data_IF_870489656860
#
_entry.id   IF_870489656860
#
_cell.length_a   1.000
_cell.length_b   1.000
_cell.length_c   1.000
_cell.angle_alpha   90.00
_cell.angle_beta   90.00
_cell.angle_gamma   90.00
#
_symmetry.space_group_name_H-M   'P 1'
#
loop_
_entity.id
_entity.type
_entity.pdbx_description
1 polymer ?
#
# COMPACT_ATOMS: atom_id res chain seq x y z
N UNK A 1 16.13 -20.96 -32.60
CA UNK A 1 15.79 -21.62 -33.59
C UNK A 1 14.30 -22.22 -33.97
N UNK A 2 14.26 -23.45 -33.16
CA UNK A 2 12.72 -24.39 -33.07
C UNK A 2 11.91 -23.50 -33.23
N UNK A 3 11.54 -22.70 -32.14
CA UNK A 3 10.17 -21.56 -32.49
C UNK A 3 10.05 -20.63 -33.65
N UNK A 4 11.24 -20.34 -34.26
CA UNK A 4 11.06 -19.47 -35.66
C UNK A 4 11.04 -20.06 -36.48
N UNK A 5 11.70 -21.45 -36.90
CA UNK A 5 11.61 -22.19 -37.68
C UNK A 5 9.85 -22.94 -37.79
N UNK A 6 9.28 -22.98 -37.07
CA UNK A 6 7.70 -23.40 -36.88
C UNK A 6 7.20 -22.21 -37.54
N UNK A 7 7.21 -21.31 -37.02
CA UNK A 7 6.27 -20.06 -37.75
C UNK A 7 6.28 -19.28 -38.15
N UNK A 8 7.71 -18.70 -39.28
CA UNK A 8 8.23 -18.29 -40.72
C UNK A 8 8.27 -18.71 -41.64
N UNK A 9 8.08 -20.25 -41.95
CA UNK A 9 7.60 -20.71 -43.48
C UNK A 9 9.28 -21.21 -44.11
N UNK A 10 10.31 -20.38 -43.53
CA UNK A 10 11.57 -20.37 -43.88
C UNK A 10 12.70 -21.18 -43.80
N UNK A 11 11.93 -22.98 -43.35
CA UNK A 11 12.47 -24.07 -42.99
C UNK A 11 13.67 -24.29 -44.12
N UNK A 12 13.45 -24.23 -45.16
CA UNK A 12 14.38 -24.77 -45.98
C UNK A 12 15.71 -23.87 -46.67
N UNK A 13 15.06 -22.61 -46.25
CA UNK A 13 16.10 -21.27 -46.32
C UNK A 13 17.13 -21.53 -44.84
N UNK A 14 17.11 -21.82 -44.25
CA UNK A 14 17.56 -21.86 -42.37
C UNK A 14 18.61 -22.74 -42.72
N UNK A 15 17.99 -24.16 -43.56
CA UNK A 15 18.62 -25.12 -43.76
C UNK A 15 19.66 -25.02 -44.47
N UNK A 16 19.78 -24.00 -45.24
CA UNK A 16 21.40 -23.40 -45.77
C UNK A 16 22.36 -23.10 -45.73
N UNK A 17 22.45 -23.01 -44.64
CA UNK A 17 23.05 -21.81 -43.75
C UNK A 17 24.19 -22.71 -42.85
N UNK A 18 24.97 -22.16 -43.37
CA UNK A 18 26.40 -23.65 -42.51
C UNK A 18 26.35 -23.42 -40.75
N UNK A 19 25.91 -22.11 -40.05
CA UNK A 19 25.73 -21.20 -38.94
C UNK A 19 24.77 -20.63 -38.71
N UNK A 20 24.40 -20.42 -37.42
CA UNK A 20 23.35 -19.64 -36.84
C UNK A 20 23.59 -18.28 -36.99
N UNK A 21 22.73 -17.78 -37.60
CA UNK A 21 22.90 -16.31 -38.26
C UNK A 21 22.30 -15.69 -36.83
N UNK A 22 21.61 -15.72 -35.79
CA UNK A 22 20.68 -15.18 -34.78
C UNK A 22 21.82 -14.66 -34.19
N UNK A 23 22.23 -13.50 -33.27
CA UNK A 23 22.94 -13.27 -32.85
C UNK A 23 22.77 -13.36 -31.14
N UNK A 24 23.86 -13.68 -30.23
CA UNK A 24 23.13 -14.41 -28.60
C UNK A 24 22.26 -13.37 -28.23
N UNK A 25 20.78 -13.36 -28.05
CA UNK A 25 20.17 -12.39 -26.94
C UNK A 25 20.18 -12.88 -25.45
N UNK A 26 20.55 -12.11 -25.07
CA UNK A 26 20.46 -12.16 -23.36
C UNK A 26 19.80 -11.37 -22.82
N UNK A 27 18.51 -12.06 -22.00
CA UNK A 27 17.02 -11.23 -21.55
C UNK A 27 17.62 -11.31 -19.80
N UNK A 28 17.83 -10.16 -19.90
CA UNK A 28 17.71 -9.52 -18.15
C UNK A 28 16.51 -9.05 -17.96
N UNK A 29 16.31 -9.60 -16.91
CA UNK A 29 14.89 -9.26 -15.64
C UNK A 29 15.75 -8.17 -14.66
N UNK A 30 15.48 -6.69 -14.83
CA UNK A 30 15.91 -6.24 -13.51
C UNK A 30 15.21 -6.28 -12.02
N UNK A 31 15.93 -6.40 -10.84
CA UNK A 31 15.13 -6.51 -9.86
C UNK A 31 14.11 -5.20 -9.21
N UNK A 32 13.57 -5.29 -8.12
CA UNK A 32 12.41 -4.26 -8.01
C UNK A 32 12.94 -3.41 -7.45
N UNK A 33 14.59 -3.29 -7.36
CA UNK A 33 15.52 -2.07 -7.42
C UNK A 33 15.60 -0.93 -8.29
N UNK A 34 15.91 -1.85 -9.77
CA UNK A 34 15.60 -0.81 -11.04
C UNK A 34 15.39 -1.07 -11.88
N UNK A 35 13.39 -1.72 -11.38
CA UNK A 35 12.27 -0.86 -11.93
C UNK A 35 11.63 0.21 -11.97
N UNK A 36 12.80 1.31 -11.76
CA UNK A 36 12.32 2.58 -11.91
C UNK A 36 13.04 2.91 -13.58
N UNK A 37 12.50 3.74 -13.97
CA UNK A 37 13.03 4.04 -15.87
C UNK A 37 14.41 4.66 -15.34
N UNK A 38 14.83 5.50 -14.87
CA UNK A 38 16.35 6.15 -13.94
C UNK A 38 17.30 4.72 -13.78
N UNK A 39 16.73 4.00 -13.17
CA UNK A 39 17.21 2.69 -12.65
C UNK A 39 17.58 2.17 -13.73
N UNK A 40 16.96 1.45 -14.12
CA UNK A 40 16.56 0.25 -15.46
C UNK A 40 17.78 1.05 -16.57
N UNK A 41 17.65 2.55 -16.58
CA UNK A 41 18.69 3.10 -17.57
C UNK A 41 20.58 2.82 -17.28
N UNK A 42 20.28 3.28 -15.73
CA UNK A 42 21.87 3.18 -15.55
C UNK A 42 22.62 2.39 -15.28
N UNK A 43 21.59 1.02 -16.09
CA UNK A 43 21.90 -0.67 -15.55
C UNK A 43 21.90 -0.97 -16.89
N UNK A 44 21.45 -0.51 -17.87
CA UNK A 44 21.45 -0.49 -19.25
C UNK A 44 22.81 0.09 -19.82
N UNK A 45 22.80 1.33 -19.56
CA UNK A 45 24.53 1.70 -19.71
C UNK A 45 25.64 1.61 -19.16
N UNK A 46 25.63 1.03 -17.91
CA UNK A 46 26.67 0.01 -17.00
C UNK A 46 26.49 -1.48 -17.79
N UNK A 47 25.95 -2.00 -18.43
CA UNK A 47 25.90 -3.58 -19.52
C UNK A 47 26.21 -2.75 -20.96
N UNK A 48 26.48 -1.89 -20.91
CA UNK A 48 26.81 -1.43 -22.66
C UNK A 48 28.55 -1.23 -22.30
N UNK A 49 29.05 -0.71 -21.30
CA UNK A 49 30.38 -0.72 -21.11
C UNK A 49 31.16 -1.86 -21.08
N UNK A 50 30.10 -2.98 -20.53
CA UNK A 50 30.74 -4.42 -21.14
C UNK A 50 31.13 -5.24 -22.54
N UNK A 51 31.97 -4.78 -22.78
CA UNK A 51 33.06 -5.56 -24.27
C UNK A 51 32.24 -6.78 -24.70
N UNK A 52 31.78 -7.36 -24.00
CA UNK A 52 30.93 -8.39 -24.47
C UNK A 52 29.29 -8.19 -24.75
N UNK A 53 28.83 -7.11 -24.72
CA UNK A 53 27.58 -6.25 -24.97
C UNK A 53 27.66 -5.47 -26.29
N UNK A 54 27.29 -5.92 -27.41
CA UNK A 54 27.18 -5.30 -28.64
C UNK A 54 26.34 -4.40 -28.67
N UNK A 55 24.98 -4.35 -28.22
CA UNK A 55 23.81 -3.69 -28.71
C UNK A 55 22.76 -4.04 -27.31
N UNK A 56 22.17 -2.79 -26.51
CA UNK A 56 21.51 -3.26 -25.19
C UNK A 56 20.03 -2.24 -25.62
N UNK A 57 18.96 -2.99 -25.86
CA UNK A 57 17.59 -2.45 -25.77
C UNK A 57 16.83 -2.41 -25.13
N UNK A 58 16.86 -0.59 -24.44
CA UNK A 58 15.58 -0.88 -23.49
C UNK A 58 14.37 0.64 -24.40
N UNK A 59 13.39 0.15 -24.24
CA UNK A 59 12.51 1.33 -24.74
C UNK A 59 12.17 2.26 -23.55
N UNK A 60 13.05 2.85 -23.54
CA UNK A 60 13.32 4.32 -22.00
C UNK A 60 11.86 4.95 -21.86
N UNK A 61 11.43 5.23 -23.12
CA UNK A 61 10.55 6.16 -23.36
C UNK A 61 9.13 5.62 -22.96
N UNK A 62 8.70 4.37 -23.41
CA UNK A 62 7.59 3.74 -22.68
C UNK A 62 7.69 3.11 -21.32
N UNK A 63 9.00 2.71 -20.60
CA UNK A 63 9.34 2.77 -18.97
C UNK A 63 8.96 4.27 -18.54
N UNK A 64 9.31 5.41 -18.81
CA UNK A 64 9.11 6.77 -18.73
C UNK A 64 7.91 6.86 -18.34
N UNK A 65 6.86 6.31 -19.65
CA UNK A 65 5.23 6.92 -19.66
C UNK A 65 4.97 5.75 -18.27
N UNK A 66 5.22 5.03 -17.83
CA UNK A 66 4.79 3.80 -17.53
C UNK A 66 5.17 4.33 -16.04
N UNK A 67 6.05 4.51 -15.36
CA UNK A 67 7.07 4.84 -14.43
C UNK A 67 5.71 6.51 -13.75
N UNK A 68 5.82 7.68 -14.90
CA UNK A 68 5.13 8.76 -14.96
C UNK A 68 3.56 8.26 -14.57
N UNK A 69 2.55 7.15 -14.65
CA UNK A 69 2.06 6.62 -14.80
C UNK A 69 1.19 6.23 -13.30
N UNK A 70 2.49 5.32 -12.90
CA UNK A 70 2.46 4.50 -11.71
C UNK A 70 2.37 6.10 -10.42
N UNK A 71 3.55 6.70 -10.75
CA UNK A 71 3.56 8.43 -9.68
C UNK A 71 2.58 8.59 -9.48
N UNK A 72 1.58 9.09 -10.83
CA UNK A 72 0.63 9.48 -11.10
C UNK A 72 -0.54 8.54 -9.75
N UNK A 73 -0.54 7.67 -9.85
CA UNK A 73 -1.54 6.79 -8.60
C UNK A 73 -1.33 6.67 -8.01
N UNK A 74 0.00 6.69 -7.18
CA UNK A 74 0.77 7.04 -5.64
C UNK A 74 -0.15 8.28 -5.13
N UNK A 75 -0.04 9.10 -6.15
CA UNK A 75 0.10 10.59 -5.41
C UNK A 75 -1.41 10.52 -5.55
N UNK A 76 -2.30 10.58 -6.39
CA UNK A 76 -4.00 9.76 -5.89
C UNK A 76 -4.01 9.15 -4.96
N UNK A 77 -3.30 7.73 -4.36
CA UNK A 77 -3.70 6.55 -3.21
C UNK A 77 -3.34 7.66 -1.99
N UNK A 78 -2.21 8.36 -2.08
CA UNK A 78 -1.69 9.52 -0.63
C UNK A 78 -2.65 10.33 -0.29
N UNK A 79 -3.47 11.22 -1.75
CA UNK A 79 -4.57 12.07 -1.57
C UNK A 79 -5.91 11.29 -0.78
N UNK A 80 -6.19 10.00 -0.78
CA UNK A 80 -6.90 9.38 -0.92
C UNK A 80 -6.79 8.87 0.97
N UNK A 81 -5.72 8.73 0.94
CA UNK A 81 -5.09 8.54 2.78
C UNK A 81 -5.22 9.73 3.51
N UNK A 82 -4.88 10.63 3.20
CA UNK A 82 -5.29 11.99 3.89
C UNK A 82 -6.36 12.54 4.05
N UNK A 83 -7.33 11.82 3.30
CA UNK A 83 -8.98 12.72 3.15
C UNK A 83 -9.60 11.36 4.35
N UNK A 84 -9.17 9.59 3.91
CA UNK A 84 -9.45 9.30 4.79
C UNK A 84 -9.59 8.99 6.15
N UNK A 85 -8.17 9.27 6.83
CA UNK A 85 -7.63 9.84 7.59
C UNK A 85 -8.08 11.14 8.32
N UNK A 86 -8.52 11.63 7.86
CA UNK A 86 -9.00 12.97 8.18
C UNK A 86 -10.95 12.89 8.47
N UNK A 87 -11.32 11.74 8.01
CA UNK A 87 -12.71 11.95 8.33
C UNK A 87 -12.81 10.75 9.11
N UNK A 88 -12.13 10.03 9.42
CA UNK A 88 -11.92 8.92 10.71
C UNK A 88 -11.99 9.84 11.67
N UNK A 89 -10.95 10.85 11.71
CA UNK A 89 -10.60 11.54 12.69
C UNK A 89 -12.08 12.82 13.61
N UNK A 90 -12.47 13.16 12.13
CA UNK A 90 -13.74 13.91 12.23
C UNK A 90 -14.90 13.17 12.81
N UNK A 91 -15.49 11.92 12.62
CA UNK A 91 -16.16 10.68 12.81
C UNK A 91 -16.20 10.23 14.37
N UNK A 92 -14.85 10.09 14.96
CA UNK A 92 -14.38 10.23 16.23
C UNK A 92 -14.28 11.08 16.96
N UNK A 93 -13.75 13.02 16.74
CA UNK A 93 -14.22 13.97 17.56
C UNK A 93 -15.70 13.62 17.77
N UNK A 94 -16.24 14.12 16.32
CA UNK A 94 -17.80 14.25 16.54
C UNK A 94 -18.43 13.19 17.53
N UNK A 95 -18.03 12.09 17.61
CA UNK A 95 -18.71 11.23 18.71
C UNK A 95 -18.43 11.12 20.11
N UNK A 96 -17.30 11.75 20.27
CA UNK A 96 -16.63 11.85 21.91
C UNK A 96 -17.48 13.18 21.99
N UNK A 97 -17.24 13.77 21.35
CA UNK A 97 -18.01 15.48 21.72
C UNK A 97 -19.59 15.26 21.85
N UNK A 98 -20.45 13.98 21.31
CA UNK A 98 -21.35 13.80 21.80
C UNK A 98 -21.78 13.18 22.75
N UNK A 99 -20.73 12.16 23.03
CA UNK A 99 -20.44 11.44 24.59
C UNK A 99 -20.61 12.30 26.08
N UNK A 100 -19.29 13.15 25.51
CA UNK A 100 -19.22 14.06 26.61
C UNK A 100 -20.63 15.08 26.96
N UNK A 101 -21.07 15.49 26.03
CA UNK A 101 -22.02 16.11 26.27
C UNK A 101 -23.30 15.53 26.64
N UNK A 102 -23.56 14.43 26.48
CA UNK A 102 -25.22 13.81 26.75
C UNK A 102 -24.25 13.54 28.64
N UNK A 103 -22.70 13.49 28.93
CA UNK A 103 -21.99 13.23 30.41
C UNK A 103 -21.85 14.60 31.00
N UNK A 104 -22.36 16.01 30.16
CA UNK A 104 -21.81 16.91 30.60
C UNK A 104 -21.85 17.19 32.60
N UNK A 105 -23.05 16.66 32.80
CA UNK A 105 -23.59 17.15 34.60
C UNK A 105 -22.32 16.28 35.28
N UNK A 106 -22.71 14.87 35.10
CA UNK A 106 -21.19 14.26 35.96
C UNK A 106 -19.93 14.84 35.50
N UNK A 107 -19.58 15.43 34.43
CA UNK A 107 -18.44 15.91 34.57
C UNK A 107 -17.84 17.19 35.06
N UNK A 108 -19.35 17.91 35.03
CA UNK A 108 -19.05 19.36 36.30
C UNK A 108 -19.31 19.33 37.88
N UNK A 109 -19.60 17.99 38.17
CA UNK A 109 -19.53 17.78 39.39
C UNK A 109 -18.45 17.29 39.57
N UNK A 110 -17.57 16.30 38.90
CA UNK A 110 -16.26 15.94 39.13
C UNK A 110 -15.36 16.86 39.16
N UNK A 111 -15.13 18.04 38.02
CA UNK A 111 -14.47 19.31 38.29
C UNK A 111 -14.51 20.10 39.70
N UNK A 112 -16.49 19.89 40.25
CA UNK A 112 -16.33 20.75 41.13
C UNK A 112 -15.47 19.91 42.58
N UNK A 113 -15.39 18.74 42.56
CA UNK A 113 -14.90 17.65 43.61
C UNK A 113 -13.53 17.56 43.54
N UNK A 114 -13.12 18.63 42.83
CA UNK A 114 -11.31 18.98 41.85
C UNK A 114 -10.76 17.50 41.39
N UNK A 115 -11.67 17.00 40.74
CA UNK A 115 -11.07 15.84 39.71
C UNK A 115 -10.28 16.66 38.54
N UNK A 116 -9.17 16.21 38.62
CA UNK A 116 -7.65 16.51 36.92
C UNK A 116 -9.22 16.23 35.67
N UNK A 117 -8.15 17.47 34.64
CA UNK A 117 -8.95 16.85 33.59
C UNK A 117 -8.05 15.43 33.30
N UNK A 118 -7.27 15.19 33.56
CA UNK A 118 -6.48 14.13 32.59
C UNK A 118 -7.47 12.95 32.96
N UNK A 119 -7.95 12.96 34.44
CA UNK A 119 -8.79 11.75 35.29
C UNK A 119 -10.43 11.46 34.20
N UNK A 120 -10.94 12.89 33.95
CA UNK A 120 -11.76 12.92 33.01
C UNK A 120 -11.61 12.42 31.46
N UNK A 121 -10.56 12.30 30.99
CA UNK A 121 -10.11 12.23 29.58
C UNK A 121 -9.91 10.70 29.63
N UNK A 122 -9.47 10.63 30.25
CA UNK A 122 -9.36 8.67 30.34
C UNK A 122 -9.90 7.50 29.81
N UNK A 123 -11.71 7.42 29.82
CA UNK A 123 -12.53 6.65 29.70
C UNK A 123 -12.92 7.12 28.53
N UNK A 124 -12.34 8.01 27.60
CA UNK A 124 -12.62 8.89 25.98
C UNK A 124 -11.38 8.43 25.66
N UNK A 125 -10.29 8.39 25.86
CA UNK A 125 -9.54 8.20 25.46
C UNK A 125 -9.28 6.33 24.85
N UNK A 126 -9.61 5.46 26.32
CA UNK A 126 -9.93 4.20 25.71
C UNK A 126 -10.69 4.20 24.76
N UNK A 127 -12.11 4.46 24.90
CA UNK A 127 -12.89 4.34 23.88
C UNK A 127 -11.93 4.80 21.96
N UNK A 128 -11.63 5.40 21.78
CA UNK A 128 -10.32 5.87 20.91
C UNK A 128 -9.46 4.57 20.41
N UNK A 129 -8.80 4.02 21.39
CA UNK A 129 -7.99 2.70 21.66
C UNK A 129 -8.58 1.18 20.88
N UNK A 130 -9.85 1.44 21.56
CA UNK A 130 -10.99 0.15 21.01
C UNK A 130 -11.57 0.85 19.75
N UNK A 131 -11.97 1.56 18.94
CA UNK A 131 -11.98 1.72 17.96
C UNK A 131 -10.77 1.99 16.77
N UNK A 132 -9.42 1.79 17.28
CA UNK A 132 -8.06 1.54 16.34
C UNK A 132 -8.13 0.27 16.58
N UNK A 133 -7.79 -0.12 17.57
CA UNK A 133 -7.91 -1.55 17.52
C UNK A 133 -9.04 -2.76 16.62
N UNK A 134 -9.99 -2.24 17.06
CA UNK A 134 -11.06 -3.01 16.18
C UNK A 134 -11.54 -2.57 14.55
N UNK A 135 -11.27 -1.58 14.31
CA UNK A 135 -11.13 -0.91 12.87
C UNK A 135 -9.95 -1.61 12.52
N UNK A 136 -8.53 -1.54 12.58
CA UNK A 136 -7.43 -2.49 12.32
C UNK A 136 -7.21 -3.99 12.41
N UNK A 137 -7.93 -4.79 13.47
CA UNK A 137 -8.78 -5.86 13.57
C UNK A 137 -9.11 -6.24 12.04
N UNK A 138 -10.41 -5.03 11.43
CA UNK A 138 -11.75 -5.75 10.81
C UNK A 138 -10.97 -5.03 9.19
N UNK A 139 -10.21 -3.68 9.18
CA UNK A 139 -9.14 -3.64 7.86
C UNK A 139 -8.53 -5.17 7.41
N UNK A 140 -7.65 -5.77 8.66
CA UNK A 140 -6.94 -6.84 8.48
C UNK A 140 -7.54 -8.68 8.12
N UNK A 141 -8.80 -8.72 8.46
CA UNK A 141 -9.44 -9.58 7.78
C UNK A 141 -10.18 -9.05 6.54
N UNK A 142 -10.83 -7.81 6.60
CA UNK A 142 -11.12 -7.70 5.32
C UNK A 142 -10.06 -7.93 3.70
N UNK A 143 -8.73 -7.35 4.25
CA UNK A 143 -8.17 -7.14 3.31
C UNK A 143 -7.34 -8.96 3.05
N UNK A 144 -7.86 -9.64 3.79
CA UNK A 144 -6.95 -11.09 3.71
C UNK A 144 -8.44 -12.17 2.75
N UNK A 145 -9.58 -11.36 2.85
CA UNK A 145 -11.04 -12.17 2.29
C UNK A 145 -10.14 -11.39 0.53
N UNK A 146 -10.33 -9.85 0.85
CA UNK A 146 -9.91 -9.69 -0.41
C UNK A 146 -8.91 -10.35 -1.84
N UNK A 147 -8.30 -10.61 -0.57
CA UNK A 147 -6.77 -11.36 -1.29
C UNK A 147 -7.05 -13.05 -1.80
N UNK A 148 -7.76 -13.61 -0.54
CA UNK A 148 -8.27 -14.91 -1.40
C UNK A 148 -9.33 -14.75 -2.21
N UNK A 149 -10.07 -14.01 -2.24
CA UNK A 149 -11.18 -13.37 -3.74
C UNK A 149 -10.71 -13.17 -4.72
N UNK A 150 -9.47 -12.22 -4.87
CA UNK A 150 -8.69 -12.07 -6.06
C UNK A 150 -7.72 -13.41 -6.39
N UNK A 151 -6.44 -14.07 -5.50
CA UNK A 151 -6.49 -15.33 -5.78
C UNK A 151 -7.65 -16.22 -6.60
N UNK A 152 -8.60 -16.66 -6.13
CA UNK A 152 -9.37 -17.35 -6.77
C UNK A 152 -10.06 -16.76 -8.51
N UNK A 153 -10.00 -15.55 -8.64
CA UNK A 153 -10.43 -14.73 -9.50
C UNK A 153 -8.96 -15.05 -10.75
N UNK A 154 -8.17 -15.12 -10.19
CA UNK A 154 -6.94 -15.07 -11.20
C UNK A 154 -6.28 -16.36 -11.62
N UNK A 155 -6.43 -17.44 -10.41
CA UNK A 155 -6.43 -18.72 -10.56
C UNK A 155 -7.43 -19.39 -12.34
N UNK A 156 -8.51 -18.99 -11.69
CA UNK A 156 -9.51 -18.91 -13.05
C UNK A 156 -8.60 -18.73 -14.82
N UNK A 157 -7.68 -17.54 -14.72
CA UNK A 157 -7.28 -16.89 -15.75
C UNK A 157 -5.80 -17.78 -15.83
N UNK A 158 -5.34 -18.27 -14.88
CA UNK A 158 -3.99 -18.40 -14.91
C UNK A 158 -3.74 -20.14 -15.49
N UNK A 159 -5.07 -20.33 -15.26
CA UNK A 159 -5.00 -22.10 -15.85
C UNK A 159 -4.68 -22.08 -17.46
N UNK A 160 -4.59 -20.50 -17.80
CA UNK A 160 -4.34 -20.32 -18.88
C UNK A 160 -2.82 -20.12 -19.72
N UNK A 161 -2.18 -19.71 -18.60
CA UNK A 161 -0.70 -19.36 -18.84
C UNK A 161 0.56 -20.08 -17.93
N UNK A 162 0.22 -21.13 -16.86
CA UNK A 162 1.37 -22.25 -15.96
C UNK A 162 2.05 -21.44 -15.55
N UNK A 163 1.63 -20.20 -15.03
CA UNK A 163 2.44 -19.62 -13.66
C UNK A 163 1.78 -19.70 -12.17
N UNK A 164 2.35 -20.09 -11.25
CA UNK A 164 1.45 -19.78 -10.08
C UNK A 164 1.73 -19.03 -9.31
N UNK A 165 0.75 -17.75 -9.80
CA UNK A 165 0.55 -16.39 -8.92
C UNK A 165 0.35 -16.98 -7.83
N UNK A 166 1.06 -16.57 -6.82
CA UNK A 166 1.08 -16.92 -5.21
C UNK A 166 1.09 -15.10 -4.88
N UNK A 167 -0.25 -14.93 -4.46
CA UNK A 167 -0.29 -13.77 -3.60
C UNK A 167 0.16 -13.22 -2.41
N UNK A 168 1.51 -13.03 -1.71
CA UNK A 168 1.26 -13.46 -0.65
C UNK A 168 1.07 -12.28 -0.28
N UNK A 169 -0.14 -13.08 1.58
CA UNK A 169 -0.68 -12.60 1.93
C UNK A 169 0.19 -11.25 3.14
N UNK A 170 -1.02 -10.79 3.45
CA UNK A 170 -0.25 -9.76 4.67
C UNK A 170 0.75 -10.86 5.59
N UNK A 171 1.97 -10.64 5.84
CA UNK A 171 2.80 -11.41 6.75
C UNK A 171 2.25 -10.86 8.22
N UNK A 172 2.74 -11.60 9.71
CA UNK A 172 2.35 -11.21 10.42
C UNK A 172 2.78 -9.69 11.14
N UNK A 173 4.19 -9.21 10.15
CA UNK A 173 4.91 -8.66 10.76
C UNK A 173 4.47 -7.14 10.31
N UNK A 174 3.91 -7.42 9.07
CA UNK A 174 2.35 -6.02 8.15
C UNK A 174 1.48 -5.70 9.31
N UNK A 175 0.79 -7.11 9.88
CA UNK A 175 -0.43 -7.31 10.77
C UNK A 175 -0.24 -6.25 12.15
N UNK A 176 1.50 -6.54 12.74
CA UNK A 176 1.56 -5.86 13.96
C UNK A 176 1.55 -3.93 13.44
N UNK A 177 2.15 -4.07 12.32
CA UNK A 177 2.20 -2.36 11.72
C UNK A 177 0.96 -1.71 11.68
N UNK A 178 0.14 -2.62 11.23
CA UNK A 178 -1.55 -2.18 10.52
C UNK A 178 -2.25 -1.79 11.96
N UNK A 179 -1.82 -2.54 12.99
CA UNK A 179 -2.50 -2.58 14.73
C UNK A 179 -2.37 -1.31 15.28
N UNK A 180 -1.13 -1.25 14.93
CA UNK A 180 -0.36 -0.39 15.73
C UNK A 180 -0.61 1.37 15.00
N UNK A 181 -0.56 1.17 13.71
CA UNK A 181 -0.68 2.58 13.47
C UNK A 181 -2.56 2.84 13.76
N UNK A 182 -3.39 2.11 13.08
CA UNK A 182 -4.78 2.06 13.40
C UNK A 182 -4.81 2.48 15.04
N UNK A 183 -4.60 1.82 16.13
CA UNK A 183 -4.47 2.45 17.55
C UNK A 183 -4.13 3.73 17.98
N UNK A 184 -2.67 4.33 17.29
CA UNK A 184 -2.30 5.31 17.41
C UNK A 184 -2.90 6.50 16.64
N UNK A 185 -3.44 6.38 15.59
CA UNK A 185 -4.51 7.38 15.11
C UNK A 185 -6.00 7.47 16.00
N UNK A 186 -6.28 6.09 16.40
CA UNK A 186 -7.73 6.35 16.83
C UNK A 186 -7.79 7.09 18.63
N UNK A 187 -6.12 6.76 18.86
CA UNK A 187 -5.57 7.57 20.06
C UNK A 187 -5.24 9.03 19.89
N UNK A 188 -4.63 9.21 18.75
CA UNK A 188 -4.62 10.62 18.48
C UNK A 188 -5.54 11.46 18.21
N UNK A 189 -6.78 11.11 17.46
CA UNK A 189 -7.93 11.19 16.98
C UNK A 189 -8.76 11.85 18.39
N UNK A 190 -8.66 11.22 19.57
CA UNK A 190 -9.73 10.52 20.58
C UNK A 190 -8.78 11.87 21.49
N UNK A 191 -7.83 12.27 21.35
CA UNK A 191 -6.78 12.98 22.35
C UNK A 191 -6.78 14.71 21.69
N UNK A 192 -6.75 14.57 20.78
CA UNK A 192 -7.16 16.11 19.83
C UNK A 192 -8.78 16.61 20.31
N UNK A 193 -9.31 15.50 20.24
CA UNK A 193 -11.18 16.33 20.26
C UNK A 193 -11.17 16.39 21.84
N UNK A 194 -10.82 15.45 22.69
CA UNK A 194 -11.35 15.29 24.20
C UNK A 194 -10.31 16.77 24.84
N UNK A 195 -9.75 17.17 24.07
CA UNK A 195 -8.41 17.80 25.06
C UNK A 195 -9.02 19.38 24.43
N UNK A 196 -9.76 19.58 23.25
CA UNK A 196 -10.10 20.65 22.74
C UNK A 196 -11.76 20.89 23.61
N UNK A 197 -12.65 19.50 23.57
CA UNK A 197 -13.81 20.19 24.40
C UNK A 197 -13.81 20.08 25.93
N UNK A 198 -13.54 19.24 26.59
CA UNK A 198 -13.43 19.64 27.94
C UNK A 198 -12.84 20.83 28.15
N UNK A 199 -11.80 21.00 27.94
CA UNK A 199 -11.06 22.72 28.33
C UNK A 199 -12.12 23.70 28.07
N UNK A 200 -13.69 22.95 26.99
CA UNK A 200 -14.76 24.48 26.91
C UNK A 200 -15.71 24.17 28.24
N UNK A 201 -15.45 23.13 29.15
CA UNK A 201 -16.49 22.73 30.20
C UNK A 201 -15.75 23.06 31.55
N UNK A 202 -15.37 24.56 31.81
CA UNK A 202 -15.35 25.64 32.80
C UNK A 202 -15.94 25.94 33.64
N UNK A 203 -16.24 25.77 34.81
CA UNK A 203 -17.58 25.87 35.80
C UNK A 203 -17.15 27.77 36.04
N UNK A 204 -18.10 28.75 35.48
CA UNK A 204 -18.21 29.85 35.97
C UNK A 204 -18.56 29.73 37.48
#
# INVERSE_FOLDING_TARGET
>A
MAEFQANSGFEDVLALLPENPLPDVLLVLPSAEYSSASAAKTLLDSLQEHSLVEEGRLDVEWLQRLDTIVSMLQQAAWLLIILLLTAVALIVSNTLRLNILNRRNEIEVMKLVGATDAFIQRPFLYTGFWFGIVGGLMAWVLCNILLIWTEYALQQIGLLYQQDIYLSGLSIQEFGWLILFATLLGLGASWFSVNRHIKQIEPS
#
